data_IF_803739452965
#
_entry.id   IF_803739452965
#
_cell.length_a   1.000
_cell.length_b   1.000
_cell.length_c   1.000
_cell.angle_alpha   90.00
_cell.angle_beta   90.00
_cell.angle_gamma   90.00
#
_symmetry.space_group_name_H-M   'P 1'
#
loop_
_entity.id
_entity.type
_entity.pdbx_description
1 polymer ?
#
# COMPACT_ATOMS: atom_id res chain seq x y z
N UNK A 1 -21.09 33.98 -21.92
CA UNK A 1 -19.61 33.10 -22.24
C UNK A 1 -18.91 33.67 -21.06
N UNK A 2 -19.02 32.26 -20.29
CA UNK A 2 -17.88 32.46 -19.16
C UNK A 2 -17.37 30.73 -18.81
N UNK A 3 -17.34 30.13 -19.83
CA UNK A 3 -16.76 28.91 -19.62
C UNK A 3 -15.83 28.92 -20.27
N UNK A 4 -14.43 29.88 -20.94
CA UNK A 4 -13.29 29.83 -21.26
C UNK A 4 -12.37 30.09 -19.76
N UNK A 5 -12.96 30.89 -19.18
CA UNK A 5 -11.88 31.49 -17.95
C UNK A 5 -11.56 30.07 -16.82
N UNK A 6 -12.97 29.29 -16.72
CA UNK A 6 -13.29 28.36 -15.68
C UNK A 6 -12.07 27.13 -16.57
N UNK A 7 -12.30 26.87 -17.04
CA UNK A 7 -11.25 25.82 -17.91
C UNK A 7 -9.99 26.09 -17.46
N UNK A 8 -9.10 27.30 -17.94
CA UNK A 8 -7.94 27.91 -17.51
C UNK A 8 -7.87 27.95 -15.78
N UNK A 9 -8.70 28.05 -15.14
CA UNK A 9 -8.34 28.31 -13.98
C UNK A 9 -8.34 26.88 -12.80
N UNK A 10 -9.17 25.85 -13.72
CA UNK A 10 -9.44 24.75 -13.50
C UNK A 10 -7.42 23.75 -14.24
N UNK A 11 -7.24 23.71 -14.88
CA UNK A 11 -6.06 23.76 -15.48
C UNK A 11 -4.78 23.77 -14.70
N UNK A 12 -5.10 25.30 -14.57
CA UNK A 12 -4.14 25.87 -13.73
C UNK A 12 -3.84 24.98 -11.92
N UNK A 13 -5.33 24.97 -11.59
CA UNK A 13 -5.09 24.59 -10.09
C UNK A 13 -4.57 22.29 -10.47
N UNK A 14 -4.91 22.37 -11.43
CA UNK A 14 -4.61 20.58 -11.83
C UNK A 14 -2.84 20.55 -11.72
N UNK A 15 -2.37 21.73 -12.50
CA UNK A 15 -0.72 21.57 -12.89
C UNK A 15 -0.32 21.84 -11.18
N UNK A 16 -0.95 23.02 -10.56
CA UNK A 16 0.10 23.02 -9.34
C UNK A 16 -0.78 21.68 -8.43
N UNK A 17 -1.22 21.16 -8.12
CA UNK A 17 -1.55 19.84 -7.67
C UNK A 17 -0.64 18.73 -8.31
N UNK A 18 -0.49 18.95 -9.54
CA UNK A 18 0.73 18.10 -10.27
C UNK A 18 1.91 18.24 -9.71
N UNK A 19 2.52 19.73 -9.56
CA UNK A 19 3.49 20.09 -9.51
C UNK A 19 3.91 19.79 -7.66
N UNK A 20 2.83 19.86 -6.94
CA UNK A 20 3.12 19.51 -5.48
C UNK A 20 3.69 18.20 -5.26
N UNK A 21 3.48 17.25 -6.05
CA UNK A 21 3.77 15.86 -5.19
C UNK A 21 3.34 14.87 -6.64
N UNK A 22 2.72 14.80 -7.58
CA UNK A 22 2.78 14.07 -8.92
C UNK A 22 3.77 13.11 -9.58
N UNK A 23 3.56 12.38 -10.35
CA UNK A 23 4.87 11.90 -10.68
C UNK A 23 5.12 12.79 -11.69
N UNK A 24 6.33 12.99 -12.33
CA UNK A 24 6.59 13.64 -13.29
C UNK A 24 6.07 13.88 -14.54
N UNK A 25 5.79 12.55 -14.79
CA UNK A 25 5.03 12.56 -16.43
C UNK A 25 3.85 13.43 -16.60
N UNK A 26 3.13 12.92 -15.24
CA UNK A 26 1.98 14.21 -15.01
C UNK A 26 1.99 15.56 -15.41
N UNK A 27 3.23 15.70 -14.00
CA UNK A 27 3.47 17.14 -13.71
C UNK A 27 3.86 17.81 -15.32
N UNK A 28 4.72 16.97 -16.29
CA UNK A 28 5.07 17.72 -17.76
C UNK A 28 4.09 17.85 -18.55
N UNK A 29 2.98 16.54 -18.21
CA UNK A 29 2.20 16.97 -19.23
C UNK A 29 0.93 17.85 -19.44
N UNK A 30 0.67 18.17 -17.57
CA UNK A 30 -0.59 19.15 -17.39
C UNK A 30 0.79 20.44 -18.09
N UNK A 31 1.77 20.65 -17.52
CA UNK A 31 2.66 21.98 -18.10
C UNK A 31 2.63 22.22 -19.34
N UNK A 32 2.74 21.52 -20.60
CA UNK A 32 2.76 21.34 -21.42
C UNK A 32 1.06 21.98 -22.31
N UNK A 33 0.28 21.34 -21.50
CA UNK A 33 -0.82 21.46 -21.69
C UNK A 33 -1.29 22.81 -21.41
N UNK A 34 -1.32 23.26 -20.43
CA UNK A 34 -1.34 24.59 -19.62
C UNK A 34 -0.60 25.75 -20.74
N UNK A 35 0.27 25.25 -21.37
CA UNK A 35 1.10 26.81 -22.10
C UNK A 35 0.55 26.30 -23.46
N UNK A 36 -0.18 25.12 -23.66
CA UNK A 36 -0.73 25.13 -25.30
C UNK A 36 0.67 25.14 -26.19
N UNK A 37 1.70 24.30 -26.06
CA UNK A 37 2.55 24.16 -26.56
C UNK A 37 2.83 22.78 -27.71
N UNK A 38 3.03 22.73 -28.72
CA UNK A 38 2.95 21.75 -29.85
C UNK A 38 4.43 21.21 -29.11
N UNK A 39 4.57 19.73 -29.33
CA UNK A 39 6.40 19.21 -28.82
C UNK A 39 7.62 19.63 -29.64
N UNK A 40 6.90 19.88 -30.92
CA UNK A 40 8.13 19.94 -31.72
C UNK A 40 8.55 21.85 -31.85
N UNK A 41 7.51 22.39 -30.82
CA UNK A 41 7.75 23.84 -30.28
C UNK A 41 8.81 24.11 -29.42
N UNK A 42 8.20 22.82 -28.93
CA UNK A 42 9.38 22.40 -26.72
C UNK A 42 10.56 22.08 -27.38
N UNK A 43 10.82 21.08 -28.19
CA UNK A 43 11.77 21.03 -29.12
C UNK A 43 12.86 21.86 -29.73
N UNK A 44 12.18 22.79 -30.26
CA UNK A 44 12.57 24.01 -31.08
C UNK A 44 13.60 24.94 -29.77
N UNK A 45 12.66 25.41 -29.39
CA UNK A 45 13.15 25.97 -27.32
C UNK A 45 14.09 25.61 -27.44
N UNK A 46 14.22 24.07 -26.55
CA UNK A 46 15.03 23.31 -26.34
C UNK A 46 16.75 23.56 -27.17
N UNK A 47 16.13 23.20 -28.07
CA UNK A 47 17.32 23.34 -28.81
C UNK A 47 18.16 24.96 -29.30
N UNK A 48 17.47 25.98 -29.21
CA UNK A 48 18.05 27.40 -28.77
C UNK A 48 18.59 27.55 -27.25
N UNK A 49 18.16 26.90 -26.57
CA UNK A 49 18.72 26.85 -25.19
C UNK A 49 20.48 25.74 -25.69
N UNK A 50 20.30 25.36 -26.48
CA UNK A 50 21.82 24.85 -26.33
C UNK A 50 21.75 23.09 -25.97
N UNK A 51 20.26 22.71 -25.81
CA UNK A 51 20.19 21.20 -25.40
C UNK A 51 19.47 20.81 -26.53
N UNK A 52 20.29 19.29 -26.98
CA UNK A 52 19.84 18.53 -27.49
C UNK A 52 18.67 17.60 -27.29
N UNK A 53 17.58 17.67 -27.36
CA UNK A 53 16.18 16.37 -26.90
C UNK A 53 15.58 16.23 -28.21
N UNK A 54 15.09 14.91 -28.64
CA UNK A 54 14.95 14.55 -29.51
C UNK A 54 12.83 14.68 -29.31
N UNK A 55 11.80 15.05 -30.08
CA UNK A 55 10.37 14.59 -29.85
C UNK A 55 9.92 13.39 -29.46
N UNK A 56 10.94 12.21 -29.80
CA UNK A 56 10.29 10.93 -29.58
C UNK A 56 10.72 10.58 -27.77
N UNK A 57 11.91 11.67 -27.52
CA UNK A 57 12.59 11.43 -25.93
C UNK A 57 11.30 12.57 -25.10
N UNK A 58 10.93 13.23 -25.49
CA UNK A 58 9.88 14.70 -24.99
C UNK A 58 8.51 13.77 -24.75
N UNK A 59 8.16 12.92 -25.74
CA UNK A 59 6.97 11.89 -26.03
C UNK A 59 7.22 11.05 -24.62
N UNK A 60 8.62 10.11 -24.71
CA UNK A 60 8.30 8.99 -24.02
C UNK A 60 8.41 9.24 -22.62
N UNK A 61 8.99 10.82 -22.15
CA UNK A 61 8.51 11.78 -20.75
C UNK A 61 7.36 12.33 -20.53
N UNK A 62 6.74 12.46 -20.96
CA UNK A 62 5.06 12.62 -21.50
C UNK A 62 4.19 11.28 -20.71
N UNK A 63 4.80 10.13 -21.62
CA UNK A 63 4.23 8.94 -21.55
C UNK A 63 4.68 8.36 -20.15
N UNK A 64 5.65 8.44 -19.39
CA UNK A 64 6.29 8.09 -18.32
C UNK A 64 7.09 6.96 -18.70
N UNK A 65 7.26 6.65 -20.14
CA UNK A 65 8.28 5.24 -20.19
C UNK A 65 9.24 5.41 -20.49
N UNK A 66 10.06 6.28 -20.41
CA UNK A 66 11.23 6.86 -20.04
C UNK A 66 11.45 8.20 -18.91
N UNK A 67 12.73 8.34 -17.95
CA UNK A 67 12.73 9.21 -16.80
C UNK A 67 13.98 9.70 -17.37
N UNK A 68 14.17 11.01 -17.39
CA UNK A 68 15.60 11.82 -17.79
C UNK A 68 16.25 11.50 -16.08
N UNK A 69 17.73 10.71 -15.85
CA UNK A 69 18.42 10.96 -14.69
C UNK A 69 19.64 11.20 -15.10
N UNK A 70 19.97 11.19 -16.52
CA UNK A 70 21.26 11.91 -17.01
C UNK A 70 21.97 13.44 -16.57
N UNK A 71 23.02 13.46 -16.70
CA UNK A 71 23.67 14.86 -16.25
C UNK A 71 22.69 16.11 -17.34
N UNK A 72 23.05 16.31 -18.57
CA UNK A 72 22.65 16.40 -19.88
C UNK A 72 20.97 16.31 -19.66
N UNK A 73 20.31 15.06 -19.21
CA UNK A 73 18.89 15.60 -19.22
C UNK A 73 18.48 16.22 -17.97
N UNK A 74 19.04 16.07 -17.10
CA UNK A 74 18.47 17.07 -16.10
C UNK A 74 18.54 18.72 -16.96
N UNK A 75 19.60 19.06 -17.31
CA UNK A 75 19.56 20.71 -17.99
C UNK A 75 18.54 20.83 -18.83
N UNK A 76 18.48 19.47 -19.47
CA UNK A 76 17.13 19.67 -20.85
C UNK A 76 15.76 20.09 -19.93
N UNK A 77 15.78 19.53 -18.32
CA UNK A 77 14.71 19.29 -17.73
C UNK A 77 14.64 21.09 -17.52
N UNK A 78 15.71 21.84 -16.47
CA UNK A 78 15.55 22.98 -16.42
C UNK A 78 15.21 23.90 -17.33
N UNK A 79 15.55 23.56 -18.59
CA UNK A 79 15.05 24.54 -19.67
C UNK A 79 13.94 24.35 -20.21
N UNK A 80 13.09 23.20 -19.60
CA UNK A 80 11.52 23.22 -19.46
C UNK A 80 11.25 23.63 -18.56
N UNK A 81 11.52 23.79 -17.61
CA UNK A 81 10.62 24.82 -16.75
C UNK A 81 10.81 26.34 -17.24
N UNK A 82 12.10 26.71 -17.38
CA UNK A 82 11.86 28.30 -18.48
C UNK A 82 11.21 28.30 -19.22
N UNK A 83 11.29 27.23 -20.27
CA UNK A 83 10.47 27.45 -21.69
C UNK A 83 8.74 27.47 -20.96
N UNK A 84 8.57 26.59 -20.14
CA UNK A 84 6.77 26.38 -19.90
C UNK A 84 6.43 27.41 -18.60
N UNK A 85 7.14 28.55 -18.62
CA UNK A 85 7.08 28.71 -17.70
C UNK A 85 6.60 28.93 -16.07
N UNK A 86 7.40 27.63 -15.78
CA UNK A 86 6.83 27.06 -14.21
C UNK A 86 8.35 27.49 -13.08
N UNK A 87 7.77 27.51 -12.02
CA UNK A 87 8.45 27.83 -11.03
C UNK A 87 9.64 27.20 -11.06
N UNK A 88 10.87 27.80 -10.61
CA UNK A 88 12.19 26.88 -10.59
C UNK A 88 12.50 25.91 -9.92
N UNK A 89 13.02 24.80 -10.23
CA UNK A 89 13.22 23.11 -9.63
C UNK A 89 11.70 22.69 -9.59
N UNK A 90 10.34 23.16 -10.64
CA UNK A 90 9.15 22.44 -9.81
C UNK A 90 9.25 21.01 -10.51
N UNK A 91 9.71 20.95 -11.57
CA UNK A 91 9.61 19.57 -11.94
C UNK A 91 10.97 18.68 -11.61
N UNK A 92 12.26 19.51 -11.66
CA UNK A 92 13.66 18.65 -11.21
C UNK A 92 13.24 17.97 -9.92
N UNK A 93 12.55 18.86 -8.90
CA UNK A 93 12.41 18.08 -7.37
C UNK A 93 11.47 16.87 -7.73
N UNK A 94 10.56 16.62 -8.46
CA UNK A 94 9.80 15.50 -8.48
C UNK A 94 11.05 14.58 -9.16
N UNK A 95 11.48 14.62 -10.01
CA UNK A 95 12.76 13.79 -10.74
C UNK A 95 13.65 13.53 -9.15
N UNK A 96 13.84 14.11 -8.01
CA UNK A 96 14.78 14.27 -7.02
C UNK A 96 14.07 13.56 -5.38
N UNK A 97 12.89 13.88 -5.69
CA UNK A 97 11.72 13.29 -4.57
C UNK A 97 11.47 11.68 -5.39
N UNK A 98 11.36 11.68 -6.31
CA UNK A 98 11.12 10.21 -7.30
C UNK A 98 12.11 9.37 -7.25
N UNK A 99 13.63 10.31 -7.37
CA UNK A 99 15.18 9.39 -7.22
C UNK A 99 15.01 8.87 -5.65
N UNK A 100 15.05 10.09 -4.57
CA UNK A 100 14.66 9.08 -3.34
C UNK A 100 13.36 8.22 -3.13
N UNK A 101 12.38 8.01 -3.78
CA UNK A 101 11.23 7.37 -4.16
C UNK A 101 11.56 6.15 -4.83
N UNK A 102 12.53 6.28 -6.12
CA UNK A 102 13.53 4.71 -6.09
C UNK A 102 14.43 3.80 -5.51
N UNK A 103 14.63 4.35 -4.09
CA UNK A 103 15.67 4.12 -3.07
C UNK A 103 14.13 3.79 -2.01
N UNK A 104 13.18 4.39 -2.16
CA UNK A 104 12.10 3.91 -1.30
C UNK A 104 11.09 2.74 -1.97
N UNK A 105 11.33 2.55 -3.36
CA UNK A 105 10.52 1.55 -3.46
C UNK A 105 11.31 0.09 -2.94
N UNK A 106 12.08 0.34 -2.96
CA UNK A 106 13.12 -1.33 -1.92
C UNK A 106 12.25 -0.78 -0.40
N UNK A 107 11.29 -0.13 0.13
CA UNK A 107 10.52 0.37 1.20
C UNK A 107 9.34 0.70 0.75
N UNK A 108 8.81 0.26 -0.19
CA UNK A 108 7.17 -0.75 0.20
C UNK A 108 7.71 -2.09 0.83
N UNK A 109 7.03 -2.22 2.15
CA UNK A 109 7.08 -3.79 2.77
C UNK A 109 6.69 -4.35 0.99
N UNK A 110 8.03 -5.07 0.58
CA UNK A 110 7.58 -6.24 0.14
C UNK A 110 6.40 -6.98 0.02
N UNK A 111 5.23 -7.00 -0.18
CA UNK A 111 3.85 -8.10 0.46
C UNK A 111 4.61 -9.64 0.22
N UNK A 112 4.36 -10.16 1.06
CA UNK A 112 4.98 -11.46 1.55
C UNK A 112 5.13 -12.22 0.31
N UNK A 113 6.43 -12.79 -0.07
CA UNK A 113 6.78 -13.47 -1.21
C UNK A 113 5.85 -15.04 -1.39
N UNK A 114 5.28 -15.36 -2.25
CA UNK A 114 4.68 -16.65 -2.51
C UNK A 114 5.76 -17.51 -1.71
N UNK A 115 6.75 -17.61 -1.50
CA UNK A 115 7.99 -18.37 -0.71
C UNK A 115 7.48 -18.62 0.62
N UNK A 116 7.44 -17.37 0.89
CA UNK A 116 6.98 -16.86 2.71
C UNK A 116 5.96 -17.27 2.90
N UNK A 117 5.11 -17.12 2.24
CA UNK A 117 3.74 -17.94 2.36
C UNK A 117 4.08 -19.58 2.71
N UNK A 118 4.38 -20.10 1.05
CA UNK A 118 4.13 -21.61 1.53
C UNK A 118 5.29 -22.07 3.04
N UNK A 119 6.16 -21.01 3.19
CA UNK A 119 7.23 -21.33 4.55
C UNK A 119 6.05 -21.57 5.75
N UNK A 120 5.50 -20.34 5.74
CA UNK A 120 4.44 -19.61 6.80
C UNK A 120 3.38 -21.04 7.09
N UNK A 121 2.99 -21.41 5.73
CA UNK A 121 2.04 -22.93 6.06
C UNK A 121 2.58 -24.07 6.63
N UNK A 122 3.26 -24.36 6.27
CA UNK A 122 4.07 -25.92 6.90
C UNK A 122 4.08 -25.03 8.65
N UNK A 123 4.64 -24.23 9.06
CA UNK A 123 5.14 -23.51 10.49
C UNK A 123 3.52 -23.25 11.24
N UNK A 124 2.11 -23.19 9.89
CA UNK A 124 0.95 -23.10 10.81
C UNK A 124 0.55 -23.76 10.99
N UNK A 125 0.52 -25.01 10.36
CA UNK A 125 0.35 -26.71 10.62
C UNK A 125 0.65 -27.20 11.41
N UNK A 126 2.09 -26.92 11.69
CA UNK A 126 2.67 -27.38 13.35
C UNK A 126 2.41 -26.69 14.63
N UNK A 127 1.77 -25.31 14.42
CA UNK A 127 1.33 -24.39 15.40
C UNK A 127 0.04 -24.96 15.69
N UNK A 128 -0.75 -25.20 14.84
CA UNK A 128 -2.36 -25.91 14.84
C UNK A 128 -2.38 -27.48 15.32
N UNK A 129 -1.55 -27.96 14.97
CA UNK A 129 -1.28 -29.75 15.30
C UNK A 129 -1.11 -29.45 17.17
N UNK A 130 0.17 -28.74 17.28
CA UNK A 130 0.39 -28.59 18.78
C UNK A 130 -0.74 -27.83 19.62
N UNK A 131 -1.79 -26.91 19.07
CA UNK A 131 -2.79 -26.25 19.72
C UNK A 131 -4.13 -27.39 19.83
N UNK A 132 -4.04 -28.92 18.96
CA UNK A 132 -4.66 -29.87 18.77
C UNK A 132 -5.67 -29.26 18.10
N UNK A 133 -5.79 -28.55 16.71
CA UNK A 133 -6.67 -28.55 15.65
C UNK A 133 -5.76 -29.08 14.47
N UNK A 134 -6.17 -30.41 14.00
CA UNK A 134 -5.22 -31.12 12.55
C UNK A 134 -6.47 -30.72 11.25
N UNK A 135 -7.78 -29.88 11.74
CA UNK A 135 -8.18 -29.18 10.86
C UNK A 135 -8.45 -27.90 11.02
N UNK A 136 -8.29 -26.88 9.84
CA UNK A 136 -8.19 -25.29 9.51
C UNK A 136 -9.16 -24.58 9.68
N UNK A 137 -10.99 -25.43 9.48
CA UNK A 137 -11.84 -24.86 9.59
C UNK A 137 -12.40 -24.96 11.15
N UNK A 138 -11.62 -25.43 11.91
CA UNK A 138 -11.77 -25.50 13.58
C UNK A 138 -13.48 -25.83 13.84
N UNK A 139 -14.32 -25.64 13.00
CA UNK A 139 -15.63 -26.43 13.04
C UNK A 139 -16.68 -25.64 12.73
N UNK A 140 -16.40 -23.93 12.51
CA UNK A 140 -16.80 -22.87 11.97
C UNK A 140 -16.72 -22.49 10.35
N UNK A 141 -17.75 -22.44 10.35
CA UNK A 141 -17.97 -21.35 8.54
C UNK A 141 -18.24 -20.09 8.97
N UNK A 142 -17.39 -19.23 8.32
CA UNK A 142 -17.18 -17.35 8.43
C UNK A 142 -18.44 -16.90 7.60
N UNK A 143 -19.64 -16.45 8.74
CA UNK A 143 -20.54 -15.83 7.53
C UNK A 143 -20.23 -14.58 7.06
N UNK A 144 -19.73 -13.79 7.62
CA UNK A 144 -19.28 -12.60 7.94
C UNK A 144 -18.10 -12.49 8.73
N UNK A 145 -17.26 -11.11 7.76
CA UNK A 145 -15.81 -10.57 8.46
C UNK A 145 -15.57 -9.03 8.01
N UNK A 146 -15.67 -8.59 9.15
CA UNK A 146 -15.39 -6.87 9.00
C UNK A 146 -14.10 -6.74 9.96
N UNK A 147 -13.16 -6.25 9.31
CA UNK A 147 -11.63 -5.30 9.65
C UNK A 147 -11.30 -4.32 9.54
N UNK A 148 -11.01 -3.89 10.58
CA UNK A 148 -10.19 -2.41 10.85
C UNK A 148 -8.74 -2.16 10.96
N UNK A 149 -8.41 -2.28 9.70
CA UNK A 149 -6.57 -2.13 10.44
C UNK A 149 -6.13 -0.46 10.17
N UNK A 150 -4.96 -0.42 10.75
CA UNK A 150 -4.48 0.76 11.49
C UNK A 150 -2.94 0.81 10.93
N UNK A 151 -3.22 1.67 10.07
CA UNK A 151 -1.23 1.46 9.38
C UNK A 151 -0.82 2.54 9.98
N UNK A 152 0.48 2.11 10.71
CA UNK A 152 1.44 3.52 11.07
C UNK A 152 2.39 4.24 9.89
N UNK A 153 3.06 5.35 10.09
CA UNK A 153 3.66 6.12 9.58
C UNK A 153 4.46 5.79 8.65
N UNK A 154 5.07 4.63 9.36
CA UNK A 154 6.75 3.73 8.04
C UNK A 154 5.42 2.74 7.04
N UNK A 155 4.17 3.04 7.35
CA UNK A 155 3.22 1.96 6.04
C UNK A 155 3.25 0.73 6.50
N UNK A 156 3.75 0.11 8.18
CA UNK A 156 3.70 -0.84 8.60
C UNK A 156 1.86 -0.94 9.52
N UNK A 157 2.42 -2.64 9.48
CA UNK A 157 0.54 -2.52 10.06
C UNK A 157 1.05 -2.51 11.65
N UNK A 158 0.54 -1.56 12.18
CA UNK A 158 0.29 -1.21 13.71
C UNK A 158 -0.86 -1.68 14.78
N UNK A 159 -2.19 -2.48 13.97
CA UNK A 159 -2.75 -2.45 14.37
C UNK A 159 -4.25 -3.41 13.49
N UNK A 160 -4.90 -4.56 13.79
CA UNK A 160 -5.55 -5.37 13.31
C UNK A 160 -7.25 -5.47 14.29
N UNK A 161 -8.30 -4.94 13.63
CA UNK A 161 -9.32 -5.69 14.71
C UNK A 161 -10.34 -5.78 13.70
N UNK A 162 -10.80 -7.61 14.36
CA UNK A 162 -12.01 -8.08 13.29
C UNK A 162 -12.86 -8.27 14.33
N UNK A 163 -14.25 -8.54 13.17
CA UNK A 163 -15.86 -8.66 13.53
C UNK A 163 -15.78 -9.72 13.47
N UNK A 164 -16.28 -10.79 13.87
CA UNK A 164 -16.64 -12.25 12.79
C UNK A 164 -17.94 -12.78 13.21
N UNK A 165 -18.57 -12.87 12.17
CA UNK A 165 -19.70 -13.95 12.42
C UNK A 165 -20.04 -15.28 11.68
N UNK A 166 -19.89 -15.97 13.09
CA UNK A 166 -19.23 -17.84 12.62
C UNK A 166 -20.76 -18.63 12.87
N UNK A 167 -20.73 -19.52 11.60
CA UNK A 167 -22.00 -20.61 11.98
C UNK A 167 -20.89 -22.11 12.40
N UNK A 168 -21.27 -22.20 13.46
CA UNK A 168 -20.74 -24.08 13.98
C UNK A 168 -21.51 -24.67 12.92
N UNK A 169 -20.34 -25.93 12.15
CA UNK A 169 -20.77 -26.74 11.61
C UNK A 169 -21.31 -28.22 12.07
N UNK A 170 -20.94 -28.47 13.03
CA UNK A 170 -20.31 -29.36 14.39
C UNK A 170 -20.87 -29.01 15.54
N UNK A 171 -21.54 -30.21 16.44
CA UNK A 171 -21.37 -29.63 17.97
C UNK A 171 -20.67 -29.66 19.01
N UNK A 172 -20.51 -28.68 19.56
CA UNK A 172 -19.50 -28.58 21.09
C UNK A 172 -18.10 -27.62 20.57
N UNK A 173 -18.60 -26.98 19.91
CA UNK A 173 -17.75 -25.64 19.28
C UNK A 173 -17.35 -25.27 20.12
N UNK A 174 -16.34 -24.20 20.84
CA UNK A 174 -16.81 -23.70 22.34
C UNK A 174 -15.46 -22.37 21.58
N UNK A 175 -14.41 -22.46 20.68
CA UNK A 175 -13.42 -21.63 20.23
C UNK A 175 -13.34 -21.51 18.69
N UNK A 176 -12.68 -20.45 18.36
CA UNK A 176 -12.07 -19.63 17.17
C UNK A 176 -10.67 -19.73 16.75
N UNK A 177 -10.04 -20.64 16.01
CA UNK A 177 -8.20 -20.30 15.93
C UNK A 177 -8.40 -18.87 15.15
N UNK A 178 -7.92 -17.65 15.55
CA UNK A 178 -7.28 -16.19 15.09
C UNK A 178 -5.47 -16.94 14.36
N UNK A 179 -5.13 -16.49 12.82
CA UNK A 179 -4.10 -16.99 12.45
C UNK A 179 -3.68 -15.05 11.87
N UNK A 180 -2.80 -14.07 12.84
CA UNK A 180 -2.06 -13.09 12.51
C UNK A 180 -0.79 -13.12 11.56
N UNK A 181 -0.66 -12.58 10.49
CA UNK A 181 0.85 -12.23 9.99
C UNK A 181 1.33 -10.47 10.28
N UNK A 182 2.20 -10.79 11.14
CA UNK A 182 3.06 -9.38 10.95
C UNK A 182 3.88 -9.43 9.72
N UNK A 183 3.99 -7.72 10.02
CA UNK A 183 4.30 -7.11 8.81
C UNK A 183 6.13 -7.84 8.60
N UNK A 184 6.82 -7.83 7.61
CA UNK A 184 8.95 -8.13 7.53
C UNK A 184 9.56 -6.78 8.53
N UNK A 185 9.96 -7.68 9.48
CA UNK A 185 10.74 -7.25 10.80
C UNK A 185 9.97 -6.68 11.79
N UNK A 186 8.56 -7.47 11.93
CA UNK A 186 7.98 -7.44 13.36
C UNK A 186 8.76 -7.55 14.28
N UNK A 187 8.05 -7.63 15.42
CA UNK A 187 8.60 -8.68 16.26
C UNK A 187 7.81 -9.05 17.03
N UNK A 188 7.16 -10.32 16.80
CA UNK A 188 5.94 -11.46 17.69
C UNK A 188 5.92 -11.35 18.84
N UNK A 189 6.90 -11.11 19.74
CA UNK A 189 6.89 -11.06 21.15
C UNK A 189 6.00 -9.74 21.61
N UNK A 190 6.17 -8.85 21.04
CA UNK A 190 5.63 -7.38 20.94
C UNK A 190 4.09 -7.31 20.48
N UNK A 191 3.56 -8.45 19.70
CA UNK A 191 2.73 -8.27 19.06
C UNK A 191 1.19 -8.49 20.79
N UNK A 192 0.31 -7.98 21.11
CA UNK A 192 -0.91 -8.46 21.83
C UNK A 192 -2.29 -8.51 21.40
N UNK A 193 -2.79 -9.82 21.44
CA UNK A 193 -3.93 -10.25 21.45
C UNK A 193 -4.81 -9.46 22.50
N UNK A 194 -5.86 -8.70 21.92
CA UNK A 194 -7.34 -8.45 22.89
C UNK A 194 -8.23 -9.15 22.43
N UNK A 195 -8.75 -9.51 23.28
CA UNK A 195 -10.29 -10.11 23.25
C UNK A 195 -11.54 -9.35 23.30
N UNK A 196 -11.95 -8.76 22.33
CA UNK A 196 -12.76 -7.56 22.84
C UNK A 196 -13.91 -7.95 23.23
N UNK A 197 -15.19 -8.67 22.38
CA UNK A 197 -16.31 -8.83 22.58
C UNK A 197 -16.89 -10.82 21.96
N UNK A 198 -17.55 -11.01 23.40
CA UNK A 198 -18.26 -12.45 23.20
C UNK A 198 -16.75 -13.73 23.29
N UNK A 199 -15.78 -13.35 23.32
CA UNK A 199 -14.35 -14.40 23.26
C UNK A 199 -13.61 -14.06 24.47
N UNK A 200 -12.35 -14.81 24.59
CA UNK A 200 -11.56 -14.46 25.84
C UNK A 200 -10.41 -15.20 25.04
N UNK A 201 -9.51 -15.05 25.15
CA UNK A 201 -7.76 -15.13 24.67
C UNK A 201 -7.59 -16.10 25.23
N UNK A 202 -7.37 -17.42 24.72
CA UNK A 202 -6.99 -18.79 25.22
C UNK A 202 -5.44 -18.88 24.88
N UNK A 203 -4.92 -19.74 24.33
CA UNK A 203 -3.62 -20.28 24.33
C UNK A 203 -3.11 -19.14 22.80
N UNK A 204 -1.79 -18.53 23.18
CA UNK A 204 -1.18 -17.63 21.80
C UNK A 204 0.08 -18.57 21.58
N UNK A 205 0.37 -18.06 20.38
CA UNK A 205 1.76 -19.13 19.59
C UNK A 205 1.95 -18.19 18.45
N UNK A 206 3.54 -17.93 18.88
CA UNK A 206 4.33 -16.84 18.01
C UNK A 206 5.51 -17.59 17.44
N UNK A 207 5.42 -17.42 15.93
CA UNK A 207 6.79 -17.68 15.18
C UNK A 207 7.61 -17.21 15.21
N UNK A 208 8.60 -16.47 15.45
CA UNK A 208 9.92 -15.56 15.14
C UNK A 208 10.12 -15.04 13.80
N UNK A 209 10.59 -16.54 13.19
CA UNK A 209 10.92 -16.27 11.76
C UNK A 209 10.33 -15.61 10.74
N UNK A 210 8.80 -16.34 10.95
CA UNK A 210 8.02 -15.72 9.92
C UNK A 210 6.86 -15.12 10.21
N UNK A 211 6.93 -14.47 11.43
CA UNK A 211 6.09 -13.42 11.98
C UNK A 211 4.58 -13.53 12.40
N UNK A 212 4.38 -14.92 12.43
CA UNK A 212 3.06 -15.41 12.66
C UNK A 212 2.57 -15.71 14.01
N UNK A 213 1.38 -15.38 14.09
CA UNK A 213 1.26 -15.36 15.51
C UNK A 213 -0.23 -16.06 15.36
N UNK A 214 -0.72 -17.14 16.10
CA UNK A 214 -2.02 -18.06 16.38
C UNK A 214 -2.11 -18.49 17.68
N UNK A 215 -3.52 -17.73 17.74
CA UNK A 215 -4.22 -17.29 19.08
C UNK A 215 -5.60 -18.50 19.03
N UNK A 216 -6.26 -18.50 19.64
CA UNK A 216 -7.26 -19.08 20.80
C UNK A 216 -8.18 -18.16 20.94
N UNK A 217 -9.84 -18.19 20.50
CA UNK A 217 -10.08 -17.20 20.88
C UNK A 217 -11.55 -18.19 21.56
N UNK A 218 -11.57 -18.26 23.13
CA UNK A 218 -12.61 -19.36 23.02
C UNK A 218 -13.96 -18.57 23.24
N UNK A 219 -15.00 -19.06 23.29
CA UNK A 219 -16.48 -18.86 22.96
C UNK A 219 -17.07 -19.22 25.09
N UNK A 220 -18.07 -18.43 25.39
CA UNK A 220 -18.20 -18.48 26.65
C UNK A 220 -19.50 -19.75 26.75
N UNK A 221 -19.81 -20.11 25.48
CA UNK A 221 -20.94 -20.98 25.12
C UNK A 221 -20.25 -22.33 23.98
N UNK A 222 -21.15 -23.05 24.52
CA UNK A 222 -20.54 -24.37 23.28
C UNK A 222 -21.79 -24.55 22.33
N UNK A 223 -21.35 -24.12 21.00
CA UNK A 223 -22.40 -23.72 19.93
C UNK A 223 -22.51 -25.62 19.63
N UNK A 224 -24.18 -25.62 19.16
CA UNK A 224 -24.36 -26.60 18.19
C UNK A 224 -24.27 -26.52 17.02
N UNK A 225 -24.42 -27.42 16.14
CA UNK A 225 -24.66 -27.34 14.58
C UNK A 225 -25.42 -26.41 14.32
N UNK A 226 -25.24 -25.34 13.26
CA UNK A 226 -26.48 -24.48 12.70
C UNK A 226 -26.58 -23.15 13.56
N UNK A 227 -25.91 -23.32 14.95
CA UNK A 227 -25.52 -22.09 15.73
C UNK A 227 -24.74 -21.10 14.84
N UNK A 228 -24.76 -19.98 15.10
CA UNK A 228 -24.55 -18.54 14.69
C UNK A 228 -23.95 -17.72 16.29
N UNK A 229 -22.61 -17.02 15.85
CA UNK A 229 -21.88 -16.46 17.43
C UNK A 229 -21.29 -15.36 16.69
N UNK A 230 -21.57 -14.40 17.43
CA UNK A 230 -20.59 -12.87 16.78
C UNK A 230 -19.21 -12.50 17.97
N UNK A 231 -18.21 -12.25 17.83
CA UNK A 231 -17.45 -12.02 18.79
C UNK A 231 -16.08 -10.70 17.72
N UNK A 232 -15.89 -9.96 19.09
CA UNK A 232 -14.91 -9.08 18.26
C UNK A 232 -13.21 -9.22 19.22
N UNK A 233 -12.08 -9.37 18.04
CA UNK A 233 -10.93 -9.33 18.52
C UNK A 233 -9.68 -8.21 18.25
N UNK A 234 -8.65 -8.22 18.42
CA UNK A 234 -7.98 -7.78 18.26
C UNK A 234 -6.16 -7.99 18.00
N UNK A 235 -5.89 -7.75 17.41
CA UNK A 235 -3.80 -7.77 17.24
C UNK A 235 -3.43 -6.43 17.17
N UNK A 236 -2.65 -6.29 18.15
CA UNK A 236 -1.69 -4.68 17.96
C UNK A 236 -0.14 -5.27 18.03
N UNK A 237 0.75 -4.66 16.37
CA UNK A 237 1.88 -5.03 16.43
C UNK A 237 3.02 -4.22 17.49
N UNK A 238 3.45 -4.04 18.66
CA UNK A 238 3.99 -3.18 19.18
C UNK A 238 5.57 -2.94 19.03
#
# INVERSE_FOLDING_TARGET
MPHATQHADVATAQLDSALRGGPFHVALRAAIAARGLPLQRVQHHLSRHGVKVGVTSLSYWQQGARRPQRPESLRAVRALEEILQLPEESLIRLLAESGAEASDRDRRPAGRSYRAHLAASGVLDGLLAELGYPSPDGGVHTLGHHERIRVGPGRELAGRESHLIVRAHRDGVDRFVAVHYGDPGCVPARMTVHALENCRTGRVRTHHETGLLVTELLFDTRLRAGDTHLFRYGVEDG
#
